data_IF_320582067403
#
_entry.id   IF_320582067403
#
_cell.length_a   1.000
_cell.length_b   1.000
_cell.length_c   1.000
_cell.angle_alpha   90.00
_cell.angle_beta   90.00
_cell.angle_gamma   90.00
#
_symmetry.space_group_name_H-M   'P 1'
#
loop_
_entity.id
_entity.type
_entity.pdbx_description
1 polymer ?
#
# COMPACT_ATOMS: atom_id res chain seq x y z
N UNK A 1 14.15 -30.83 9.02
CA UNK A 1 14.85 -30.20 7.73
C UNK A 1 16.52 -29.06 8.11
N UNK A 2 17.45 -29.69 7.57
CA UNK A 2 18.36 -29.35 7.55
C UNK A 2 19.12 -28.32 6.59
N UNK A 3 18.96 -27.42 7.18
CA UNK A 3 20.04 -26.14 6.28
C UNK A 3 21.20 -26.24 6.59
N UNK A 4 22.03 -26.62 5.50
CA UNK A 4 24.12 -27.09 5.27
C UNK A 4 23.88 -25.36 5.00
N UNK A 5 25.19 -24.71 6.18
CA UNK A 5 25.57 -23.22 5.99
C UNK A 5 26.85 -23.74 5.33
N UNK A 6 27.51 -23.88 3.98
CA UNK A 6 29.02 -24.09 3.68
C UNK A 6 29.54 -22.99 3.47
N UNK A 7 30.45 -22.73 4.42
CA UNK A 7 31.76 -21.94 4.78
C UNK A 7 32.92 -21.92 3.85
N UNK A 8 33.12 -21.69 3.23
CA UNK A 8 34.75 -22.17 2.43
C UNK A 8 35.27 -20.98 2.62
N UNK A 9 36.58 -21.16 2.80
CA UNK A 9 37.67 -20.16 3.38
C UNK A 9 38.91 -20.75 2.54
N UNK A 10 39.69 -19.85 2.11
CA UNK A 10 41.16 -19.84 1.60
C UNK A 10 41.63 -20.01 0.41
N UNK A 11 42.47 -18.85 -0.22
CA UNK A 11 43.68 -19.06 -0.49
C UNK A 11 44.04 -19.58 -1.99
N UNK A 12 44.02 -19.14 -3.22
CA UNK A 12 45.57 -18.74 -3.56
C UNK A 12 45.68 -17.87 -4.86
N UNK A 13 46.71 -16.78 -5.62
CA UNK A 13 46.56 -15.90 -6.64
C UNK A 13 46.47 -16.80 -8.12
N UNK A 14 45.75 -16.10 -9.11
CA UNK A 14 45.72 -15.61 -9.99
C UNK A 14 45.66 -14.09 -10.52
N UNK A 15 46.57 -13.79 -10.83
CA UNK A 15 46.61 -12.64 -11.25
C UNK A 15 45.87 -12.63 -12.50
N UNK A 16 44.49 -11.43 -12.41
CA UNK A 16 43.19 -11.09 -13.19
C UNK A 16 44.49 -9.95 -14.48
N UNK A 17 44.30 -10.78 -15.69
CA UNK A 17 43.97 -9.72 -16.70
C UNK A 17 42.60 -8.63 -16.87
N UNK A 18 43.25 -7.45 -17.36
CA UNK A 18 42.34 -6.44 -16.81
C UNK A 18 40.76 -6.19 -17.86
N UNK A 19 40.22 -7.10 -18.27
CA UNK A 19 38.85 -7.04 -18.91
C UNK A 19 37.79 -7.98 -18.60
N UNK A 20 37.40 -7.70 -17.24
CA UNK A 20 36.07 -8.37 -17.07
C UNK A 20 35.06 -7.35 -16.71
N UNK A 21 34.29 -7.28 -17.74
CA UNK A 21 33.10 -5.94 -17.84
C UNK A 21 32.10 -6.71 -17.40
N UNK A 22 31.96 -7.04 -15.85
CA UNK A 22 30.38 -7.46 -15.56
C UNK A 22 29.58 -6.53 -16.53
N UNK A 23 28.71 -6.86 -17.44
CA UNK A 23 27.38 -5.90 -17.83
C UNK A 23 26.63 -6.85 -16.95
N UNK A 24 26.06 -6.05 -15.96
CA UNK A 24 24.89 -6.37 -15.11
C UNK A 24 23.59 -5.76 -16.11
N UNK A 25 22.84 -6.47 -17.02
CA UNK A 25 21.64 -6.15 -17.73
C UNK A 25 19.96 -5.93 -17.37
N UNK A 26 20.08 -4.80 -16.53
CA UNK A 26 18.65 -4.70 -15.91
C UNK A 26 17.81 -5.06 -16.48
N UNK A 27 17.15 -6.36 -17.09
CA UNK A 27 15.97 -6.34 -18.19
C UNK A 27 14.63 -6.44 -17.26
N UNK A 28 13.95 -5.67 -17.42
CA UNK A 28 12.77 -5.42 -16.48
C UNK A 28 11.45 -6.27 -17.41
N UNK A 29 11.06 -7.38 -17.30
CA UNK A 29 9.75 -8.24 -17.66
C UNK A 29 8.98 -8.14 -16.93
N UNK A 30 7.87 -7.65 -17.45
CA UNK A 30 6.33 -7.76 -17.69
C UNK A 30 5.24 -8.28 -18.44
N UNK A 31 5.20 -9.42 -17.26
CA UNK A 31 4.49 -10.37 -18.00
C UNK A 31 3.09 -9.73 -18.05
N UNK A 32 2.13 -10.09 -19.12
CA UNK A 32 0.72 -10.05 -19.12
C UNK A 32 0.29 -10.72 -17.52
N UNK A 33 -0.33 -10.25 -16.88
CA UNK A 33 -1.53 -11.09 -15.92
C UNK A 33 -1.07 -10.72 -14.51
N UNK A 34 -0.13 -10.96 -14.24
CA UNK A 34 0.52 -10.56 -13.05
C UNK A 34 0.56 -9.31 -12.22
N UNK A 35 0.03 -9.39 -10.59
CA UNK A 35 0.21 -8.23 -10.23
C UNK A 35 1.30 -8.28 -9.12
N UNK A 36 2.46 -7.80 -9.80
CA UNK A 36 3.57 -7.87 -9.27
C UNK A 36 4.34 -6.62 -9.41
N UNK A 37 4.27 -6.02 -8.41
CA UNK A 37 5.63 -4.76 -8.22
C UNK A 37 7.14 -4.92 -8.25
N UNK A 38 7.63 -4.46 -9.14
CA UNK A 38 9.12 -4.68 -8.81
C UNK A 38 9.77 -6.41 -9.11
N UNK A 39 9.55 -7.24 -10.42
CA UNK A 39 10.18 -8.36 -10.63
C UNK A 39 11.53 -8.16 -11.29
N UNK A 40 12.53 -8.14 -10.81
CA UNK A 40 14.01 -8.04 -10.88
C UNK A 40 14.62 -9.61 -11.44
N UNK A 41 15.17 -9.96 -12.62
CA UNK A 41 15.77 -10.89 -13.33
C UNK A 41 17.19 -10.73 -12.93
N UNK A 42 18.42 -11.41 -12.59
CA UNK A 42 19.76 -11.09 -12.18
C UNK A 42 20.03 -12.08 -13.38
N UNK A 43 20.84 -11.54 -14.47
CA UNK A 43 21.32 -12.48 -15.50
C UNK A 43 22.71 -11.92 -15.37
N UNK A 44 24.14 -13.19 -15.60
CA UNK A 44 25.12 -13.07 -15.26
C UNK A 44 25.39 -14.00 -16.36
N UNK A 45 26.72 -13.72 -16.94
CA UNK A 45 27.09 -14.34 -18.14
C UNK A 45 28.72 -14.14 -17.72
N UNK A 46 29.04 -15.75 -18.25
CA UNK A 46 30.22 -15.81 -18.22
C UNK A 46 31.06 -16.49 -19.58
N UNK A 47 32.18 -16.71 -19.51
CA UNK A 47 33.23 -16.70 -20.87
C UNK A 47 32.99 -18.17 -21.59
N UNK A 48 32.09 -18.63 -21.02
CA UNK A 48 31.97 -20.64 -21.10
C UNK A 48 30.66 -20.48 -22.16
N UNK A 49 30.39 -19.46 -22.84
CA UNK A 49 28.55 -19.85 -23.60
C UNK A 49 27.30 -20.42 -22.38
N UNK A 50 27.58 -20.34 -21.19
CA UNK A 50 26.41 -20.81 -20.10
C UNK A 50 26.52 -19.29 -19.37
N UNK A 51 24.76 -19.49 -20.38
CA UNK A 51 23.87 -18.60 -19.45
C UNK A 51 23.41 -19.08 -17.70
N UNK A 52 23.56 -18.71 -16.82
CA UNK A 52 23.28 -19.27 -15.59
C UNK A 52 22.40 -17.77 -15.50
N UNK A 53 21.12 -18.17 -14.89
CA UNK A 53 20.04 -17.58 -14.22
C UNK A 53 19.85 -17.29 -13.02
N UNK A 54 20.07 -16.67 -12.42
CA UNK A 54 20.31 -16.42 -10.79
C UNK A 54 19.14 -15.74 -10.70
N UNK A 55 18.14 -16.93 -9.95
CA UNK A 55 16.86 -16.25 -8.88
C UNK A 55 16.26 -14.94 -9.21
N UNK A 56 14.67 -15.68 -9.73
CA UNK A 56 13.59 -14.52 -9.99
C UNK A 56 13.51 -13.80 -8.41
N UNK A 57 14.01 -13.03 -8.18
CA UNK A 57 13.03 -11.86 -6.83
C UNK A 57 12.12 -11.41 -7.10
N UNK A 58 11.09 -11.78 -6.65
CA UNK A 58 9.48 -11.38 -6.87
C UNK A 58 9.19 -11.31 -5.50
N UNK A 59 9.20 -10.12 -5.40
CA UNK A 59 8.64 -9.26 -4.40
C UNK A 59 6.64 -9.85 -4.44
N UNK A 60 6.11 -10.59 -3.98
CA UNK A 60 4.70 -10.90 -3.66
C UNK A 60 4.24 -10.11 -2.51
N UNK A 61 3.21 -8.71 -2.67
CA UNK A 61 2.83 -7.71 -1.97
C UNK A 61 1.80 -8.48 -1.44
N UNK A 62 1.70 -9.19 -0.37
CA UNK A 62 0.55 -10.04 0.10
C UNK A 62 0.08 -8.40 0.98
N UNK A 63 -1.35 -8.38 0.39
CA UNK A 63 -2.34 -7.32 1.10
C UNK A 63 -3.17 -8.17 1.92
N UNK A 64 -2.88 -7.01 3.10
CA UNK A 64 -4.25 -7.48 3.89
C UNK A 64 -5.53 -7.31 3.70
N UNK A 65 -6.35 -8.33 4.60
CA UNK A 65 -7.60 -8.47 4.33
C UNK A 65 -8.57 -6.90 5.59
N UNK A 66 -9.04 -6.25 4.97
CA UNK A 66 -9.58 -5.44 5.90
C UNK A 66 -11.51 -5.40 5.60
N UNK A 67 -12.03 -4.91 6.35
CA UNK A 67 -13.74 -4.87 6.34
C UNK A 67 -14.07 -3.35 7.21
N UNK A 68 -15.50 -3.05 6.03
CA UNK A 68 -15.40 -1.99 6.68
C UNK A 68 -15.93 -1.75 8.49
N UNK A 69 -16.35 -3.00 8.55
CA UNK A 69 -16.44 -2.69 10.57
C UNK A 69 -15.30 -2.33 11.19
N UNK A 70 -14.33 -2.54 10.75
CA UNK A 70 -12.99 -1.65 11.66
C UNK A 70 -13.15 -0.64 12.09
N UNK A 71 -13.84 0.36 10.92
CA UNK A 71 -14.26 1.41 11.29
C UNK A 71 -15.52 1.78 12.22
N UNK A 72 -14.63 2.47 13.37
CA UNK A 72 -16.37 3.36 13.95
C UNK A 72 -16.90 4.38 13.46
N UNK A 73 -17.96 4.57 13.67
CA UNK A 73 -18.74 5.87 13.26
C UNK A 73 -19.17 6.87 14.54
N UNK A 74 -18.13 8.11 14.74
CA UNK A 74 -18.85 8.88 15.65
C UNK A 74 -20.12 9.96 15.47
N UNK A 75 -20.68 9.64 16.05
CA UNK A 75 -21.76 10.77 16.07
C UNK A 75 -22.28 11.05 17.81
N UNK A 76 -23.10 12.36 17.60
CA UNK A 76 -23.83 12.91 18.70
C UNK A 76 -23.01 14.44 18.95
N UNK A 77 -23.22 14.87 17.71
CA UNK A 77 -22.42 15.79 17.77
C UNK A 77 -23.78 16.87 16.39
N UNK A 78 -23.30 17.91 16.42
CA UNK A 78 -24.98 18.93 15.82
C UNK A 78 -24.29 18.38 14.41
N UNK A 79 -25.39 18.39 13.36
CA UNK A 79 -24.67 18.33 11.74
C UNK A 79 -24.10 16.92 10.95
N UNK A 80 -24.23 15.74 12.47
CA UNK A 80 -23.70 14.80 12.37
C UNK A 80 -24.84 13.89 11.69
N UNK A 81 -24.13 13.11 10.80
CA UNK A 81 -25.18 12.10 9.59
C UNK A 81 -24.32 10.91 9.52
N UNK A 82 -24.53 9.68 8.94
CA UNK A 82 -23.85 8.46 8.80
C UNK A 82 -23.21 8.41 7.62
N UNK A 83 -22.04 8.10 7.29
CA UNK A 83 -21.29 8.49 5.97
C UNK A 83 -21.85 6.96 5.54
N UNK A 84 -21.82 6.99 4.19
CA UNK A 84 -21.82 5.69 3.20
C UNK A 84 -20.39 5.25 2.86
N UNK A 85 -20.42 3.68 2.12
CA UNK A 85 -18.89 3.14 2.16
C UNK A 85 -18.69 2.11 1.23
N UNK A 86 -17.93 2.23 0.06
CA UNK A 86 -17.33 1.63 -0.97
C UNK A 86 -15.87 0.93 -0.69
N UNK A 87 -16.13 -0.88 -0.36
CA UNK A 87 -14.70 -1.30 -1.05
C UNK A 87 -14.52 -1.41 -2.42
N UNK A 88 -12.68 -1.02 -2.17
CA UNK A 88 -12.15 -1.07 -3.31
C UNK A 88 -10.87 -1.61 -3.69
N UNK A 89 -9.93 -1.46 -4.66
CA UNK A 89 -8.88 -2.07 -4.37
C UNK A 89 -8.00 -1.43 -5.44
N UNK A 90 -6.57 -0.87 -4.95
CA UNK A 90 -5.45 0.36 -5.48
C UNK A 90 -5.05 -0.70 -6.37
N UNK A 91 -4.26 0.69 -7.31
CA UNK A 91 -3.35 -0.64 -8.44
C UNK A 91 -2.20 -0.82 -7.94
N UNK A 92 -1.99 -1.81 -7.00
CA UNK A 92 -1.86 -2.93 -6.18
C UNK A 92 -2.18 -4.14 -5.99
N UNK A 93 -3.61 -4.05 -6.14
CA UNK A 93 -4.75 -5.12 -5.80
C UNK A 93 -4.73 -5.06 -4.11
N UNK A 94 -4.49 -3.84 -3.57
CA UNK A 94 -4.80 -3.88 -2.42
C UNK A 94 -5.76 -3.36 -1.60
N UNK A 95 -6.59 -3.85 -0.46
CA UNK A 95 -7.95 -3.16 -0.69
C UNK A 95 -8.06 -1.81 -0.13
N UNK A 96 -9.00 -1.08 -0.89
CA UNK A 96 -9.02 0.03 -0.07
C UNK A 96 -10.79 0.61 0.47
N UNK A 97 -11.29 1.55 1.05
CA UNK A 97 -12.77 2.19 1.63
C UNK A 97 -12.19 3.24 1.47
N UNK A 98 -13.85 3.78 0.84
CA UNK A 98 -14.06 5.08 0.19
C UNK A 98 -15.47 5.23 0.96
N UNK A 99 -15.28 6.74 2.11
CA UNK A 99 -16.47 7.14 2.93
C UNK A 99 -17.08 8.16 1.98
N UNK A 100 -18.17 8.06 1.98
CA UNK A 100 -18.71 9.18 1.58
C UNK A 100 -19.42 9.85 2.29
N UNK A 101 -19.56 11.07 2.44
CA UNK A 101 -20.37 12.10 3.82
C UNK A 101 -21.27 12.96 2.67
N UNK A 102 -22.36 12.80 2.37
CA UNK A 102 -23.55 13.96 1.91
C UNK A 102 -24.87 13.61 2.16
N UNK A 103 -25.84 14.58 1.89
CA UNK A 103 -26.95 14.84 1.89
C UNK A 103 -27.83 14.05 0.95
N UNK A 104 -28.80 13.69 1.40
CA UNK A 104 -29.53 12.93 0.23
C UNK A 104 -31.24 13.85 0.20
N UNK A 105 -31.86 14.27 -0.26
CA UNK A 105 -31.10 14.68 -1.80
C UNK A 105 -29.67 15.61 -1.61
N UNK A 106 -28.35 15.33 -2.17
CA UNK A 106 -27.01 16.63 -2.19
C UNK A 106 -27.67 17.93 -2.71
N UNK A 107 -27.13 18.42 -1.53
CA UNK A 107 -27.42 20.37 -1.64
C UNK A 107 -26.17 20.58 -1.75
N UNK A 108 -25.67 21.65 -2.95
CA UNK A 108 -24.37 22.43 -3.26
C UNK A 108 -24.14 22.90 -2.56
N UNK A 109 -25.02 23.62 -0.83
CA UNK A 109 -24.58 25.11 -0.58
C UNK A 109 -23.99 24.21 0.80
N UNK A 110 -24.35 22.95 1.17
CA UNK A 110 -24.08 22.60 3.02
C UNK A 110 -22.62 22.26 2.49
N UNK A 111 -21.60 22.89 3.76
CA UNK A 111 -20.23 22.13 4.27
C UNK A 111 -20.16 21.02 4.71
N UNK A 112 -19.51 20.13 4.21
CA UNK A 112 -19.66 18.78 4.21
C UNK A 112 -18.44 18.32 5.29
N UNK A 113 -17.59 17.88 5.89
CA UNK A 113 -16.87 17.84 6.72
C UNK A 113 -16.55 16.12 7.15
N UNK A 114 -15.51 15.19 6.72
CA UNK A 114 -15.33 13.93 7.29
C UNK A 114 -13.74 13.96 8.06
N UNK A 115 -13.92 14.21 9.86
CA UNK A 115 -12.82 13.98 10.55
C UNK A 115 -12.75 12.35 10.97
N UNK A 116 -11.48 12.01 10.69
CA UNK A 116 -11.02 11.11 11.61
C UNK A 116 -10.06 10.38 12.62
N UNK A 117 -10.32 9.64 13.19
CA UNK A 117 -9.50 9.40 14.58
C UNK A 117 -8.38 8.17 14.33
N UNK A 118 -7.32 8.49 15.72
CA UNK A 118 -7.14 7.63 15.49
C UNK A 118 -6.82 7.27 17.43
N UNK A 119 -6.92 6.27 17.90
CA UNK A 119 -6.51 5.89 18.87
C UNK A 119 -4.87 6.00 19.81
N UNK A 120 -4.15 5.42 18.66
CA UNK A 120 -2.80 5.46 18.56
C UNK A 120 -2.16 7.23 19.17
N UNK A 121 -2.98 7.98 18.64
CA UNK A 121 -2.79 9.70 18.48
C UNK A 121 -3.03 10.50 19.52
N UNK A 122 -2.35 11.35 19.90
CA UNK A 122 -2.70 12.49 20.78
C UNK A 122 -2.61 14.19 20.43
N UNK A 123 -3.75 14.71 19.79
CA UNK A 123 -4.28 14.50 19.68
C UNK A 123 -5.04 13.62 19.04
N UNK A 124 -6.43 13.10 19.33
CA UNK A 124 -7.27 11.63 18.78
C UNK A 124 -7.22 11.91 17.19
N UNK A 125 -7.91 13.41 16.90
CA UNK A 125 -8.42 13.51 15.59
C UNK A 125 -6.78 13.81 15.15
N UNK A 126 -7.04 12.96 13.75
CA UNK A 126 -5.79 13.52 13.02
C UNK A 126 -5.72 14.36 11.84
N UNK A 127 -6.92 14.52 11.69
CA UNK A 127 -7.46 15.12 10.39
C UNK A 127 -8.72 14.79 10.09
N UNK A 128 -9.15 15.91 8.53
CA UNK A 128 -10.30 16.49 8.34
C UNK A 128 -10.22 16.34 6.93
N UNK A 129 -11.25 15.45 6.11
CA UNK A 129 -11.31 16.37 4.92
C UNK A 129 -12.85 16.91 4.89
N UNK A 130 -12.33 18.11 3.61
CA UNK A 130 -14.12 18.41 3.41
C UNK A 130 -14.17 18.84 2.19
N UNK A 131 -15.78 19.72 1.96
CA UNK A 131 -16.10 19.63 0.89
C UNK A 131 -17.55 20.36 0.71
N UNK A 132 -17.83 20.81 -0.45
CA UNK A 132 -19.40 21.55 -0.65
C UNK A 132 -20.32 20.48 -0.96
N UNK A 133 -21.49 20.46 -0.59
CA UNK A 133 -22.24 19.24 -0.96
C UNK A 133 -21.84 17.63 -0.81
N UNK A 134 -20.97 17.40 -0.71
CA UNK A 134 -20.22 16.49 -0.65
C UNK A 134 -18.95 16.37 -0.15
N UNK A 135 -18.01 15.49 0.69
CA UNK A 135 -17.12 15.10 1.31
C UNK A 135 -16.86 13.73 0.97
N UNK A 136 -15.53 13.19 0.83
CA UNK A 136 -15.06 11.97 0.16
C UNK A 136 -14.06 11.84 0.77
N UNK A 137 -13.41 10.72 1.50
CA UNK A 137 -11.61 10.06 1.69
C UNK A 137 -11.90 8.45 1.51
N UNK A 138 -10.51 8.43 1.05
CA UNK A 138 -10.22 7.15 0.88
C UNK A 138 -8.84 6.30 1.58
N UNK A 139 -9.34 5.22 2.22
CA UNK A 139 -8.19 4.68 2.96
C UNK A 139 -7.41 3.39 2.61
N UNK A 140 -6.20 3.41 3.02
CA UNK A 140 -5.69 2.13 2.09
C UNK A 140 -5.54 0.92 3.33
N UNK A 141 -6.13 -0.54 3.34
CA UNK A 141 -5.60 -1.42 4.29
C UNK A 141 -4.43 -1.87 4.50
N UNK A 142 -3.98 -1.66 5.39
CA UNK A 142 -2.09 -2.06 5.99
C UNK A 142 -2.10 -2.66 7.00
N UNK A 143 -1.74 -4.25 7.19
CA UNK A 143 -1.52 -4.91 8.11
C UNK A 143 -3.04 -5.13 9.12
N UNK A 144 -4.08 -5.06 7.95
CA UNK A 144 -5.41 -5.72 8.96
C UNK A 144 -6.17 -4.25 9.67
N UNK A 145 -5.31 -3.49 9.44
CA UNK A 145 -5.88 -1.58 9.48
C UNK A 145 -5.82 -1.17 8.44
N UNK A 146 -7.08 -0.27 8.81
CA UNK A 146 -7.40 0.93 7.42
C UNK A 146 -6.47 2.49 7.98
N UNK A 147 -6.03 3.11 6.62
CA UNK A 147 -4.78 3.74 7.18
C UNK A 147 -4.87 4.83 6.50
N UNK A 148 -4.76 6.25 6.65
CA UNK A 148 -4.99 7.19 5.66
C UNK A 148 -3.52 8.18 6.04
N UNK A 149 -2.29 8.38 5.05
CA UNK A 149 -0.99 9.49 5.30
C UNK A 149 -0.27 9.23 6.13
N UNK A 150 -0.75 6.92 6.05
CA UNK A 150 0.82 6.68 7.27
C UNK A 150 -0.08 6.25 8.39
N UNK A 151 -1.14 6.93 8.83
CA UNK A 151 -1.58 6.91 10.25
C UNK A 151 -3.16 6.06 10.28
N UNK A 152 -2.78 5.28 11.06
CA UNK A 152 -4.10 4.25 11.61
C UNK A 152 -5.50 4.59 11.60
N UNK A 153 -6.61 4.46 11.08
CA UNK A 153 -7.54 5.33 11.22
C UNK A 153 -8.61 4.09 12.41
N UNK A 154 -9.20 4.32 13.37
CA UNK A 154 -9.73 3.51 14.34
C UNK A 154 -11.46 4.14 13.91
N UNK A 155 -11.47 5.12 14.15
CA UNK A 155 -13.02 6.47 13.48
C UNK A 155 -12.93 7.23 12.97
N UNK A 156 -14.40 7.25 12.53
CA UNK A 156 -14.72 8.59 11.59
C UNK A 156 -15.68 9.23 11.88
N UNK A 157 -15.82 10.71 11.59
CA UNK A 157 -16.77 11.55 12.14
C UNK A 157 -17.43 12.04 10.90
N UNK A 158 -18.88 12.27 10.67
CA UNK A 158 -19.15 12.96 9.09
C UNK A 158 -20.42 14.08 9.31
N UNK A 159 -19.73 14.93 8.97
CA UNK A 159 -20.92 16.61 9.55
C UNK A 159 -21.37 17.07 8.43
N UNK A 160 -22.32 17.62 8.21
CA UNK A 160 -22.77 18.39 6.94
C UNK A 160 -23.20 20.12 7.94
N UNK A 161 -23.01 20.79 7.89
CA UNK A 161 -23.29 22.17 8.13
C UNK A 161 -24.47 22.98 6.91
N UNK A 162 -25.29 23.66 7.53
CA UNK A 162 -25.84 24.11 6.70
C UNK A 162 -26.36 25.78 6.48
#
# INVERSE_FOLDING_TARGET
MYCQLLTLTLLSSLILPPQLLLQVTKTVFKPQNWDYQNCYVFVSFFIQNSIKIHELLCSIRTCATCTAALIGIVTGNDGDTTPTSALGTDAAGCATITYTCERNPVVATDVVLITYYSDSRNPTDVGTENGVGTANVVMNCVNGVWVKDGIEINDIECQIIT
#
